data_IF_027750158729
#
_entry.id   IF_027750158729
#
_cell.length_a   1.000
_cell.length_b   1.000
_cell.length_c   1.000
_cell.angle_alpha   90.00
_cell.angle_beta   90.00
_cell.angle_gamma   90.00
#
_symmetry.space_group_name_H-M   'P 1'
#
loop_
_entity.id
_entity.type
_entity.pdbx_description
1 polymer ?
#
# COMPACT_ATOMS: atom_id res chain seq x y z
N UNK A 1 -11.01 -6.56 -62.08
CA UNK A 1 -10.40 -6.25 -61.20
C UNK A 1 -10.71 -6.23 -59.71
N UNK A 2 -10.82 -7.04 -59.12
CA UNK A 2 -11.71 -6.54 -57.87
C UNK A 2 -10.01 -6.25 -56.74
N UNK A 3 -10.70 -4.88 -56.20
CA UNK A 3 -9.44 -4.36 -55.10
C UNK A 3 -9.78 -4.93 -53.79
N UNK A 4 -8.71 -5.67 -53.28
CA UNK A 4 -8.94 -6.17 -52.04
C UNK A 4 -9.45 -5.22 -50.89
N UNK A 5 -10.10 -5.32 -50.17
CA UNK A 5 -10.67 -4.45 -48.92
C UNK A 5 -8.87 -4.08 -48.06
N UNK A 6 -9.24 -2.71 -48.03
CA UNK A 6 -8.14 -2.11 -47.01
C UNK A 6 -8.54 -2.43 -45.55
N UNK A 7 -7.75 -3.76 -45.11
CA UNK A 7 -7.57 -4.36 -43.68
C UNK A 7 -7.30 -2.81 -43.05
N UNK A 8 -8.46 -1.96 -42.80
CA UNK A 8 -8.12 -1.15 -41.51
C UNK A 8 -7.86 -1.32 -40.20
N UNK A 9 -6.16 -1.48 -40.42
CA UNK A 9 -5.63 -1.42 -38.71
C UNK A 9 -6.35 -0.82 -38.13
N UNK A 10 -7.25 -1.41 -36.97
CA UNK A 10 -7.75 -1.25 -36.04
C UNK A 10 -7.07 -0.16 -34.87
N UNK A 11 -7.25 0.88 -34.39
CA UNK A 11 -6.69 1.18 -33.26
C UNK A 11 -6.41 0.29 -31.69
N UNK A 12 -5.04 -0.13 -31.32
CA UNK A 12 -4.88 -1.25 -30.41
C UNK A 12 -5.61 -0.67 -29.76
N UNK A 13 -6.71 -1.55 -28.81
CA UNK A 13 -7.55 -1.27 -27.59
C UNK A 13 -6.80 -0.64 -26.99
N UNK A 14 -7.88 0.17 -25.69
CA UNK A 14 -7.04 0.52 -24.81
C UNK A 14 -6.43 0.16 -24.04
N UNK A 15 -7.38 -0.94 -23.86
CA UNK A 15 -6.86 -2.11 -22.75
C UNK A 15 -5.99 -3.02 -22.91
N UNK A 16 -5.26 -3.35 -24.14
CA UNK A 16 -4.06 -4.41 -24.21
C UNK A 16 -2.71 -3.09 -24.51
N UNK A 17 -2.75 -1.67 -24.11
CA UNK A 17 -1.76 -0.60 -24.13
C UNK A 17 -1.08 -0.33 -22.36
N UNK A 18 -0.39 -0.61 -22.20
CA UNK A 18 0.64 0.00 -20.54
C UNK A 18 0.09 1.60 -20.47
N UNK A 19 -0.71 1.43 -18.78
CA UNK A 19 -0.99 2.85 -18.52
C UNK A 19 0.01 3.71 -18.48
N UNK A 20 -0.40 4.68 -19.39
CA UNK A 20 0.25 6.18 -19.60
C UNK A 20 0.64 6.77 -18.06
N UNK A 21 1.75 7.19 -18.02
CA UNK A 21 2.71 7.41 -16.88
C UNK A 21 1.29 8.69 -15.95
N UNK A 22 1.02 9.61 -16.76
CA UNK A 22 0.20 10.68 -16.15
C UNK A 22 -1.06 9.72 -15.06
N UNK A 23 -1.25 8.62 -15.80
CA UNK A 23 -2.65 8.14 -14.79
C UNK A 23 -1.60 7.23 -14.02
N UNK A 24 -0.44 6.76 -14.16
CA UNK A 24 0.31 5.70 -12.89
C UNK A 24 0.58 7.26 -11.65
N UNK A 25 0.95 8.51 -12.46
CA UNK A 25 1.44 9.34 -11.08
C UNK A 25 -0.15 9.84 -10.50
N UNK A 26 -1.10 9.92 -11.27
CA UNK A 26 -2.52 10.41 -10.92
C UNK A 26 -3.08 9.06 -9.45
N UNK A 27 -2.81 7.84 -9.88
CA UNK A 27 -3.25 6.66 -9.09
C UNK A 27 -2.06 6.66 -7.59
N UNK A 28 -1.07 6.99 -7.86
CA UNK A 28 0.03 7.68 -6.75
C UNK A 28 -0.54 8.46 -5.65
N UNK A 29 -1.16 9.64 -6.43
CA UNK A 29 -1.67 10.93 -5.77
C UNK A 29 -2.65 10.21 -4.90
N UNK A 30 -3.51 9.50 -5.21
CA UNK A 30 -4.66 8.84 -5.19
C UNK A 30 -4.84 7.69 -4.20
N UNK A 31 -3.85 7.37 -3.58
CA UNK A 31 -3.16 5.99 -3.10
C UNK A 31 -2.54 6.97 -1.57
N UNK A 32 -1.82 8.39 -1.71
CA UNK A 32 -1.80 9.02 -0.73
C UNK A 32 -2.46 9.70 -0.05
N UNK A 33 -4.28 9.47 -0.34
CA UNK A 33 -5.59 9.81 0.20
C UNK A 33 -5.68 11.47 -0.29
N UNK A 34 -5.37 11.52 -1.66
CA UNK A 34 -6.28 12.59 -2.01
C UNK A 34 -7.76 12.25 -2.78
N UNK A 35 -7.86 13.11 -3.26
CA UNK A 35 -9.53 12.78 -4.37
C UNK A 35 -9.31 13.04 -5.46
N UNK A 36 -10.19 11.96 -6.15
CA UNK A 36 -9.48 12.03 -7.69
C UNK A 36 -9.13 12.97 -8.83
N UNK A 37 -10.05 14.45 -8.13
CA UNK A 37 -10.17 15.27 -8.66
C UNK A 37 -8.35 15.74 -9.04
N UNK A 38 -8.14 16.17 -7.32
CA UNK A 38 -7.04 16.58 -7.03
C UNK A 38 -6.09 15.76 -7.40
N UNK A 39 -6.03 14.53 -7.50
CA UNK A 39 -5.02 13.45 -7.89
C UNK A 39 -5.11 13.63 -9.77
N UNK A 40 -5.96 13.56 -10.17
CA UNK A 40 -5.97 14.12 -11.85
C UNK A 40 -5.26 15.73 -12.21
N UNK A 41 -5.74 16.30 -11.22
CA UNK A 41 -4.93 18.06 -11.34
C UNK A 41 -3.57 18.01 -11.21
N UNK A 42 -3.19 17.52 -10.06
CA UNK A 42 -1.64 17.59 -10.01
C UNK A 42 -0.94 16.52 -11.32
N UNK A 43 -1.54 15.56 -11.72
CA UNK A 43 -0.93 15.10 -12.68
C UNK A 43 -1.07 15.11 -13.80
N UNK A 44 -1.54 16.51 -14.04
CA UNK A 44 -1.55 16.96 -15.47
C UNK A 44 -2.57 16.68 -16.11
N UNK A 45 -3.79 15.66 -15.93
CA UNK A 45 -4.87 15.80 -16.76
C UNK A 45 -5.74 15.78 -16.71
N UNK A 46 -7.08 15.86 -17.04
CA UNK A 46 -8.54 16.09 -16.61
C UNK A 46 -8.82 15.16 -16.05
N UNK A 47 -9.66 15.29 -15.18
CA UNK A 47 -10.49 14.42 -14.36
C UNK A 47 -11.40 13.21 -15.00
N UNK A 48 -12.40 13.92 -15.99
CA UNK A 48 -12.70 13.04 -17.04
C UNK A 48 -12.44 11.88 -17.89
N UNK A 49 -10.59 11.97 -18.00
CA UNK A 49 -9.74 11.27 -18.71
C UNK A 49 -9.31 10.37 -17.44
N UNK A 50 -9.00 10.75 -16.40
CA UNK A 50 -8.34 10.00 -15.22
C UNK A 50 -9.98 9.13 -14.92
N UNK A 51 -11.16 9.40 -14.93
CA UNK A 51 -12.56 8.47 -14.71
C UNK A 51 -12.72 7.36 -15.72
N UNK A 52 -12.44 7.86 -17.08
CA UNK A 52 -12.56 6.98 -18.28
C UNK A 52 -11.22 5.55 -18.03
N UNK A 53 -10.02 5.96 -17.89
CA UNK A 53 -9.27 4.99 -16.83
C UNK A 53 -9.54 4.06 -15.95
N UNK A 54 -10.20 4.47 -14.90
CA UNK A 54 -10.62 3.35 -13.56
C UNK A 54 -12.07 3.01 -14.12
N UNK A 55 -12.57 3.44 -14.70
CA UNK A 55 -13.97 2.22 -15.35
C UNK A 55 -13.27 1.46 -16.34
N UNK A 56 -12.60 1.33 -17.80
CA UNK A 56 -12.18 1.00 -18.76
C UNK A 56 -11.14 -0.29 -18.54
N UNK A 57 -10.06 0.35 -17.32
CA UNK A 57 -8.94 -0.25 -17.91
C UNK A 57 -8.82 -1.08 -16.77
N UNK A 58 -8.46 -2.78 -16.84
CA UNK A 58 -8.32 -3.77 -15.66
C UNK A 58 -7.30 -3.63 -14.53
N UNK A 59 -6.09 -3.06 -15.44
CA UNK A 59 -4.74 -3.06 -14.50
C UNK A 59 -4.66 -1.73 -13.47
N UNK A 60 -5.78 -0.81 -13.53
CA UNK A 60 -5.83 0.34 -12.70
C UNK A 60 -6.36 -0.12 -11.07
N UNK A 61 -7.10 -1.13 -10.72
CA UNK A 61 -7.27 -1.45 -9.68
C UNK A 61 -6.15 -2.21 -8.90
N UNK A 62 -5.94 -3.34 -9.89
CA UNK A 62 -4.13 -3.77 -9.53
C UNK A 62 -2.85 -2.78 -9.22
N UNK A 63 -3.12 -1.98 -9.78
CA UNK A 63 -2.17 -0.69 -9.94
C UNK A 63 -2.18 0.03 -8.33
N UNK A 64 -3.44 0.43 -8.40
CA UNK A 64 -4.47 1.74 -7.03
C UNK A 64 -3.68 0.89 -5.75
N UNK A 65 -4.21 -0.88 -5.80
CA UNK A 65 -3.96 -1.57 -4.77
C UNK A 65 -2.15 -1.96 -4.14
N UNK A 66 -1.77 -1.63 -5.34
CA UNK A 66 0.13 -1.86 -5.25
C UNK A 66 -0.02 -0.57 -4.13
N UNK A 67 -0.31 0.60 -5.19
CA UNK A 67 0.03 1.76 -4.71
C UNK A 67 -0.16 2.09 -2.56
N UNK A 68 -1.30 1.89 -2.95
CA UNK A 68 -1.95 2.06 -1.67
C UNK A 68 -0.90 0.62 -0.82
N UNK A 69 -0.97 -0.52 -0.81
CA UNK A 69 -0.50 -1.38 0.01
C UNK A 69 1.14 -0.65 0.32
N UNK A 70 1.61 0.47 -0.81
CA UNK A 70 3.09 0.63 -0.95
C UNK A 70 3.24 1.70 0.51
N UNK A 71 2.27 2.49 -0.04
CA UNK A 71 2.26 3.72 1.12
C UNK A 71 1.49 3.41 2.53
N UNK A 72 0.86 2.19 2.95
CA UNK A 72 0.47 1.73 4.03
C UNK A 72 1.91 1.13 4.64
N UNK A 73 2.81 0.50 4.23
CA UNK A 73 3.81 -0.01 4.47
C UNK A 73 4.90 1.04 4.64
N UNK A 74 4.88 2.15 4.06
CA UNK A 74 5.57 3.39 4.02
C UNK A 74 5.25 4.13 5.77
N UNK A 75 4.27 4.48 5.63
CA UNK A 75 3.75 5.34 7.07
C UNK A 75 3.83 4.31 7.76
N UNK A 76 3.90 2.46 8.38
CA UNK A 76 4.06 2.15 9.47
C UNK A 76 5.50 2.06 9.57
N UNK A 77 6.21 1.90 8.27
CA UNK A 77 7.64 2.13 8.76
C UNK A 77 7.88 3.40 9.49
N UNK A 78 7.66 4.89 8.90
CA UNK A 78 7.50 5.91 9.69
C UNK A 78 7.24 5.70 11.45
N UNK A 79 6.00 5.15 11.15
CA UNK A 79 5.34 4.87 12.86
C UNK A 79 6.15 4.46 13.63
N UNK A 80 6.68 3.30 13.48
CA UNK A 80 7.97 2.26 13.83
C UNK A 80 9.11 3.07 14.25
N UNK A 81 9.40 3.95 13.43
CA UNK A 81 10.29 4.96 13.29
C UNK A 81 10.53 6.40 14.39
N UNK A 82 9.15 6.66 14.76
CA UNK A 82 8.80 7.37 15.54
C UNK A 82 8.31 6.86 16.91
N UNK A 83 8.14 5.52 17.17
CA UNK A 83 7.88 5.26 18.74
C UNK A 83 9.15 5.63 19.45
N UNK A 84 10.08 5.19 19.43
CA UNK A 84 10.94 5.59 20.22
C UNK A 84 11.14 6.86 20.92
N UNK A 85 10.92 8.11 19.80
CA UNK A 85 11.12 9.32 20.29
C UNK A 85 9.45 9.82 20.81
N UNK A 86 8.45 9.07 20.86
CA UNK A 86 7.63 9.02 21.16
C UNK A 86 7.12 8.26 22.83
N UNK A 87 7.68 7.17 22.63
CA UNK A 87 7.94 6.72 24.25
C UNK A 87 9.10 7.60 25.05
N UNK A 88 9.94 8.68 24.24
CA UNK A 88 10.98 8.98 25.48
C UNK A 88 10.04 10.50 25.63
N UNK A 89 9.22 11.19 25.36
CA UNK A 89 8.39 11.93 25.47
C UNK A 89 7.44 11.45 26.38
N UNK A 90 6.52 10.61 26.47
CA UNK A 90 5.67 10.05 27.28
C UNK A 90 6.37 9.85 28.55
N UNK A 91 7.43 9.39 28.55
CA UNK A 91 8.38 9.21 29.36
C UNK A 91 8.33 10.04 30.20
N UNK A 92 9.15 11.62 29.64
CA UNK A 92 9.14 12.57 30.26
C UNK A 92 8.46 13.37 31.16
N UNK A 93 7.05 13.29 30.68
CA UNK A 93 5.68 13.74 30.90
C UNK A 93 5.45 13.01 32.21
N UNK A 94 5.62 11.18 32.13
CA UNK A 94 5.34 10.74 33.31
C UNK A 94 6.57 10.92 34.66
N UNK A 95 7.50 11.54 34.18
CA UNK A 95 8.45 11.80 35.71
C UNK A 95 8.58 13.24 35.68
N UNK A 96 8.08 14.27 35.03
CA UNK A 96 7.69 15.19 35.72
C UNK A 96 7.28 15.90 36.49
N UNK A 97 7.89 16.46 37.79
CA UNK A 97 6.17 16.52 39.22
C UNK A 97 5.33 17.52 38.74
N UNK A 98 5.84 18.93 37.66
CA UNK A 98 4.38 20.06 37.70
C UNK A 98 3.62 19.48 36.99
N UNK A 99 3.64 18.16 35.85
CA UNK A 99 2.25 17.57 35.18
C UNK A 99 1.23 17.07 36.29
N UNK A 100 0.07 17.14 35.63
CA UNK A 100 -0.92 16.76 36.78
C UNK A 100 -1.28 14.88 36.61
N UNK A 101 -1.58 14.13 37.64
CA UNK A 101 -1.53 12.95 37.68
C UNK A 101 -2.92 12.37 36.79
N UNK A 102 -3.68 12.92 36.26
CA UNK A 102 -4.31 12.60 35.25
C UNK A 102 -3.08 12.36 33.67
N UNK A 103 -3.05 13.50 33.43
CA UNK A 103 -2.05 13.41 32.07
C UNK A 103 -0.91 12.35 32.46
N UNK A 104 -0.56 12.14 33.34
CA UNK A 104 0.41 11.21 33.59
C UNK A 104 0.18 9.73 33.76
N UNK A 105 -1.42 9.41 33.90
CA UNK A 105 -2.31 8.14 33.41
C UNK A 105 -2.47 7.90 32.63
N UNK A 106 -3.03 9.14 31.18
CA UNK A 106 -2.53 9.42 29.94
C UNK A 106 -1.75 8.64 29.14
N UNK A 107 -0.50 9.72 29.43
CA UNK A 107 0.59 8.96 29.33
C UNK A 107 1.17 7.54 29.39
N UNK A 108 0.80 7.01 30.60
CA UNK A 108 1.65 5.42 30.92
C UNK A 108 0.51 5.38 29.77
N UNK A 109 -0.80 5.28 29.91
CA UNK A 109 -1.81 4.29 28.89
C UNK A 109 -0.98 4.26 27.65
N UNK A 110 -1.12 5.27 27.11
CA UNK A 110 -0.57 5.33 25.68
C UNK A 110 1.03 4.55 25.30
N UNK A 111 1.74 5.12 26.45
CA UNK A 111 3.00 4.35 26.68
C UNK A 111 2.56 2.53 26.19
N UNK A 112 2.02 2.10 27.09
CA UNK A 112 1.59 0.65 26.99
C UNK A 112 0.61 0.41 25.93
N UNK A 113 -0.12 1.14 25.23
CA UNK A 113 -0.57 0.56 23.76
C UNK A 113 0.49 1.19 22.91
N UNK A 114 1.78 1.36 22.90
CA UNK A 114 2.70 1.39 21.39
C UNK A 114 3.53 0.12 21.90
N UNK A 115 3.66 -0.44 23.12
CA UNK A 115 4.67 -1.61 23.50
C UNK A 115 3.41 -2.43 23.05
N UNK A 116 2.33 -2.78 23.40
CA UNK A 116 1.44 -4.11 22.86
C UNK A 116 1.37 -3.78 21.39
N UNK A 117 0.98 -2.90 20.86
CA UNK A 117 1.04 -2.88 19.35
C UNK A 117 2.12 -3.45 18.74
N UNK A 118 3.41 -3.10 19.46
CA UNK A 118 5.07 -3.59 18.99
C UNK A 118 5.02 -5.04 18.96
N UNK A 119 4.22 -5.70 20.42
CA UNK A 119 5.03 -7.05 20.34
C UNK A 119 3.47 -7.73 19.22
N UNK A 120 2.36 -7.13 19.54
CA UNK A 120 1.36 -7.97 18.09
C UNK A 120 2.04 -8.01 16.74
N UNK A 121 2.06 -6.97 16.53
CA UNK A 121 3.18 -6.93 14.97
C UNK A 121 4.31 -7.88 14.75
N UNK A 122 4.98 -7.66 15.82
CA UNK A 122 6.51 -8.87 15.88
C UNK A 122 5.54 -10.44 15.79
N UNK A 123 5.00 -10.73 16.46
CA UNK A 123 4.29 -11.96 16.37
C UNK A 123 3.59 -12.47 15.20
N UNK A 124 2.63 -11.57 14.76
CA UNK A 124 2.32 -11.45 13.42
C UNK A 124 3.28 -11.43 12.66
N UNK A 125 4.16 -10.96 12.43
CA UNK A 125 5.30 -10.76 11.33
C UNK A 125 6.27 -12.36 11.20
N UNK A 126 6.27 -12.88 12.41
CA UNK A 126 7.01 -14.26 12.92
C UNK A 126 6.02 -15.32 12.14
N UNK A 127 4.67 -15.25 12.31
CA UNK A 127 3.76 -16.17 12.31
C UNK A 127 3.62 -16.40 10.43
N UNK A 128 3.56 -14.96 10.11
CA UNK A 128 3.61 -15.25 8.72
C UNK A 128 4.71 -15.64 7.86
N UNK A 129 5.94 -15.16 8.70
CA UNK A 129 7.27 -15.66 8.02
C UNK A 129 7.32 -17.69 8.40
N UNK A 130 6.89 -17.92 9.10
CA UNK A 130 6.84 -19.41 9.34
C UNK A 130 5.93 -20.39 8.36
N UNK A 131 4.39 -19.75 8.61
CA UNK A 131 3.75 -20.38 7.33
C UNK A 131 3.95 -19.43 5.82
N UNK A 132 4.89 -18.77 5.43
CA UNK A 132 5.74 -18.49 3.98
C UNK A 132 6.44 -20.16 4.16
N UNK A 133 7.47 -20.25 5.38
CA UNK A 133 8.36 -21.08 5.41
C UNK A 133 7.49 -22.61 5.27
N UNK A 134 6.54 -23.24 5.56
CA UNK A 134 5.76 -24.25 5.15
C UNK A 134 5.04 -24.42 4.45
N UNK A 135 4.61 -23.33 3.41
CA UNK A 135 4.07 -23.35 2.02
C UNK A 135 5.55 -23.60 1.42
N UNK A 136 6.01 -23.02 1.57
CA UNK A 136 7.22 -23.17 0.57
C UNK A 136 7.90 -24.58 0.64
N UNK A 137 7.96 -25.02 1.76
CA UNK A 137 8.41 -26.67 1.94
C UNK A 137 7.12 -27.48 1.41
N UNK A 138 5.87 -26.94 1.31
CA UNK A 138 4.72 -28.22 0.91
C UNK A 138 5.08 -28.66 -0.42
N UNK A 139 5.44 -26.69 -1.03
CA UNK A 139 5.48 -26.82 -2.99
C UNK A 139 6.82 -27.46 -3.73
N UNK A 140 7.74 -27.29 -2.43
CA UNK A 140 8.97 -27.90 -2.79
C UNK A 140 9.04 -29.31 -2.60
N UNK A 141 8.48 -30.08 -1.57
CA UNK A 141 7.65 -31.37 -1.78
C UNK A 141 7.20 -32.13 -2.75
N UNK A 142 6.35 -31.17 -3.69
CA UNK A 142 5.47 -31.52 -4.99
C UNK A 142 6.39 -31.88 -6.59
N UNK A 143 7.75 -31.37 -5.78
CA UNK A 143 8.83 -31.59 -7.29
C UNK A 143 9.25 -32.91 -7.62
N UNK A 144 9.44 -33.88 -7.00
CA UNK A 144 10.03 -35.28 -6.62
C UNK A 144 9.08 -36.19 -7.07
N UNK A 145 8.16 -36.70 -7.61
CA UNK A 145 7.25 -37.95 -8.08
C UNK A 145 7.38 -37.78 -9.59
N UNK A 146 8.32 -37.53 -10.68
CA UNK A 146 8.06 -38.26 -11.76
C UNK A 146 9.31 -40.02 -11.47
N UNK A 147 8.11 -40.52 -11.61
CA UNK A 147 8.14 -42.00 -11.59
C UNK A 147 8.88 -42.40 -12.87
N UNK A 148 10.05 -43.23 -12.85
CA UNK A 148 10.40 -43.74 -14.23
C UNK A 148 8.90 -44.85 -14.88
#
# INVERSE_FOLDING_TARGET
MITPPKEGKGRPSILSQPLPNDVLIALKYRSEGLSWKKSAEKSGMTYDRLRNYTRSHPQVKEVLKEFTQQTLDESHSLLIQAAPAAAKVLTSIINDQKVKAYSKIEAVKALFSIIDKGVIDRQQQEELTELKEMVNALEGGNKVIEVN
#
